data_IF_461485045824
#
_entry.id   IF_461485045824
#
_cell.length_a   1.000
_cell.length_b   1.000
_cell.length_c   1.000
_cell.angle_alpha   90.00
_cell.angle_beta   90.00
_cell.angle_gamma   90.00
#
_symmetry.space_group_name_H-M   'P 1'
#
loop_
_entity.id
_entity.type
_entity.pdbx_description
1 polymer ?
#
# COMPACT_ATOMS: atom_id res chain seq x y z
N UNK A 1 5.96 0.48 12.12
CA UNK A 1 5.84 -0.58 11.25
C UNK A 1 5.35 0.65 9.94
N UNK A 2 6.22 1.03 8.69
CA UNK A 2 6.33 1.43 7.94
C UNK A 2 5.32 0.81 6.63
N UNK A 3 4.25 1.56 6.19
CA UNK A 3 3.27 0.94 5.85
C UNK A 3 3.03 1.92 4.12
N UNK A 4 3.86 1.11 3.30
CA UNK A 4 2.65 2.07 2.04
C UNK A 4 1.75 1.49 1.06
N UNK A 5 0.97 1.92 0.90
CA UNK A 5 -0.17 1.93 0.12
C UNK A 5 -0.31 2.25 -0.98
N UNK A 6 -0.72 1.82 -1.79
CA UNK A 6 -0.69 1.58 -3.21
C UNK A 6 -2.17 1.59 -4.26
N UNK A 7 -3.02 2.61 -4.48
CA UNK A 7 -3.85 2.76 -5.32
C UNK A 7 -3.66 2.93 -6.91
N UNK A 8 -3.27 1.66 -7.52
CA UNK A 8 -2.81 1.51 -8.66
C UNK A 8 -3.81 2.22 -9.92
N UNK A 9 -2.84 2.85 -11.10
CA UNK A 9 -3.60 3.53 -12.23
C UNK A 9 -2.85 3.87 -13.17
N UNK A 10 -2.88 3.47 -14.44
CA UNK A 10 -1.66 3.74 -15.93
C UNK A 10 -1.22 5.08 -15.51
N UNK A 11 -2.62 6.34 -15.56
CA UNK A 11 -2.32 7.49 -15.79
C UNK A 11 -1.91 7.89 -14.26
N UNK A 12 -2.47 7.55 -13.38
CA UNK A 12 -2.30 8.13 -11.57
C UNK A 12 -2.38 7.03 -10.26
N UNK A 13 -1.07 6.89 -9.92
CA UNK A 13 -0.79 6.06 -8.77
C UNK A 13 -0.84 6.43 -7.69
N UNK A 14 -1.72 6.43 -7.19
CA UNK A 14 -1.69 6.99 -5.75
C UNK A 14 -0.87 5.96 -5.10
N UNK A 15 0.13 6.85 -4.00
CA UNK A 15 0.80 6.11 -2.76
C UNK A 15 0.80 6.99 -1.53
N UNK A 16 0.38 6.18 -0.43
CA UNK A 16 0.20 6.99 0.33
C UNK A 16 1.28 5.71 1.75
N UNK A 17 1.80 6.63 2.65
CA UNK A 17 2.74 6.05 3.69
C UNK A 17 2.35 6.94 5.05
N UNK A 18 2.11 6.09 5.88
CA UNK A 18 1.68 5.49 6.82
C UNK A 18 2.73 5.09 8.19
N UNK A 19 2.80 5.19 9.39
CA UNK A 19 3.05 4.35 10.47
C UNK A 19 2.01 3.74 11.23
N UNK A 20 2.43 2.61 11.42
CA UNK A 20 1.68 1.80 12.72
C UNK A 20 2.97 1.74 13.93
N UNK A 21 2.68 2.29 15.14
CA UNK A 21 2.86 2.38 16.30
C UNK A 21 2.81 1.28 17.29
N UNK A 22 3.07 1.02 18.25
CA UNK A 22 3.10 0.15 19.30
C UNK A 22 1.85 -0.26 19.72
N UNK A 23 0.67 0.64 19.83
CA UNK A 23 -0.23 1.08 20.17
C UNK A 23 -1.48 0.84 18.96
N UNK A 24 -1.10 0.42 18.19
CA UNK A 24 -1.93 0.67 16.29
C UNK A 24 -2.32 2.42 16.22
N UNK A 25 -1.80 2.96 17.06
CA UNK A 25 -2.19 4.81 16.46
C UNK A 25 -1.00 4.30 15.23
N UNK A 26 -2.12 4.92 14.21
CA UNK A 26 -1.57 5.51 12.99
C UNK A 26 -0.98 6.72 12.81
N UNK A 27 0.18 7.17 11.96
CA UNK A 27 1.00 8.12 11.81
C UNK A 27 0.83 8.47 10.39
N UNK A 28 0.05 9.81 9.65
CA UNK A 28 0.78 10.25 8.58
C UNK A 28 2.29 10.47 8.34
N UNK A 29 2.56 10.07 7.04
CA UNK A 29 4.22 10.18 6.97
C UNK A 29 4.01 11.06 5.33
N UNK A 30 3.49 10.25 4.26
CA UNK A 30 3.49 11.22 3.22
C UNK A 30 2.24 10.67 2.28
N UNK A 31 2.04 11.47 1.45
CA UNK A 31 1.35 11.05 0.21
C UNK A 31 1.20 11.17 -0.95
N UNK A 32 1.79 10.48 -2.28
CA UNK A 32 2.19 11.09 -3.75
C UNK A 32 1.05 10.82 -4.59
N UNK A 33 1.36 11.53 -6.09
CA UNK A 33 0.90 10.08 -7.43
C UNK A 33 1.48 10.43 -8.05
N UNK A 34 2.23 9.11 -8.63
CA UNK A 34 2.85 8.88 -9.55
C UNK A 34 2.37 8.66 -10.74
N UNK A 35 2.87 9.79 -12.00
CA UNK A 35 1.87 10.32 -13.08
C UNK A 35 2.33 9.55 -14.78
N UNK A 36 1.64 9.28 -15.60
CA UNK A 36 2.25 9.10 -16.99
C UNK A 36 1.43 9.99 -18.02
N UNK A 37 2.02 10.33 -19.05
CA UNK A 37 1.30 11.55 -19.57
C UNK A 37 0.82 10.41 -20.70
N UNK A 38 -0.71 10.51 -20.65
CA UNK A 38 -1.66 9.61 -21.72
C UNK A 38 -1.23 9.92 -23.56
N UNK A 39 -0.60 10.94 -23.38
CA UNK A 39 0.18 11.01 -24.77
C UNK A 39 1.22 9.80 -24.89
N UNK A 40 1.93 9.46 -24.32
CA UNK A 40 2.88 8.88 -24.52
C UNK A 40 2.35 6.83 -24.52
N UNK A 41 3.63 6.45 -25.46
CA UNK A 41 2.91 4.82 -25.85
C UNK A 41 3.24 3.86 -24.21
N UNK A 42 2.33 3.11 -24.11
CA UNK A 42 1.86 1.97 -22.90
C UNK A 42 3.37 2.04 -22.12
N UNK A 43 4.48 1.34 -23.06
CA UNK A 43 5.38 0.73 -22.30
C UNK A 43 6.16 1.97 -21.76
N UNK A 44 6.28 3.25 -22.47
CA UNK A 44 6.77 4.60 -21.56
C UNK A 44 6.43 4.72 -20.65
N UNK A 45 4.84 4.70 -20.63
CA UNK A 45 3.75 5.04 -19.53
C UNK A 45 3.98 3.78 -18.00
N UNK A 46 4.13 2.84 -18.57
CA UNK A 46 4.60 1.88 -17.52
C UNK A 46 5.82 2.06 -16.74
N UNK A 47 6.86 2.16 -17.76
CA UNK A 47 8.29 2.37 -16.97
C UNK A 47 8.20 3.94 -15.93
N UNK A 48 7.47 4.98 -16.40
CA UNK A 48 7.24 6.06 -15.01
C UNK A 48 6.67 6.26 -14.38
N UNK A 49 4.75 4.60 -14.32
CA UNK A 49 5.05 4.77 -12.85
C UNK A 49 5.78 3.33 -11.93
N UNK A 50 6.92 2.58 -12.80
CA UNK A 50 7.58 1.92 -12.19
C UNK A 50 8.68 2.47 -11.51
N UNK A 51 8.99 3.46 -12.17
CA UNK A 51 10.52 4.74 -11.79
C UNK A 51 9.54 4.88 -10.51
N UNK A 52 8.75 5.87 -10.62
CA UNK A 52 7.88 6.62 -9.59
C UNK A 52 7.90 5.53 -8.16
N UNK A 53 7.06 4.01 -8.01
CA UNK A 53 7.02 3.28 -7.48
C UNK A 53 8.53 2.97 -6.54
N UNK A 54 9.52 2.99 -7.25
CA UNK A 54 11.03 2.32 -7.29
C UNK A 54 11.65 3.70 -6.21
N UNK A 55 11.39 4.56 -6.83
CA UNK A 55 11.71 6.05 -5.52
C UNK A 55 11.00 5.99 -4.66
N UNK A 56 9.69 5.86 -3.94
CA UNK A 56 9.06 5.58 -3.22
C UNK A 56 9.34 4.38 -2.18
N UNK A 57 9.42 3.22 -2.88
CA UNK A 57 9.93 2.05 -1.87
C UNK A 57 11.28 2.64 -1.27
N UNK A 58 12.30 2.86 -2.31
CA UNK A 58 13.75 3.68 -1.94
C UNK A 58 14.00 4.06 -0.84
N UNK A 59 12.82 5.45 -1.00
CA UNK A 59 12.63 6.69 -0.15
C UNK A 59 12.30 6.35 1.56
N UNK A 60 11.41 5.55 1.02
CA UNK A 60 10.47 5.26 2.43
C UNK A 60 10.82 4.15 3.33
N UNK A 61 11.73 3.32 2.64
CA UNK A 61 11.93 1.69 3.11
C UNK A 61 10.72 0.88 3.97
N UNK A 62 9.55 0.73 3.20
CA UNK A 62 8.50 0.25 3.60
C UNK A 62 8.60 -1.25 4.06
N UNK A 63 8.07 -1.26 5.47
CA UNK A 63 8.15 -2.88 6.13
C UNK A 63 7.08 -3.51 4.81
N UNK A 64 6.07 -2.92 4.12
CA UNK A 64 5.00 -3.50 3.75
C UNK A 64 4.69 -3.03 2.48
N UNK A 65 3.90 -3.64 1.34
CA UNK A 65 3.69 -2.82 0.69
C UNK A 65 1.85 -3.32 0.69
N UNK A 66 1.07 -2.49 0.53
CA UNK A 66 -0.38 -2.52 0.70
C UNK A 66 -0.88 -2.22 -0.63
N UNK A 67 -1.58 -3.01 -1.28
CA UNK A 67 -2.30 -2.76 -2.90
C UNK A 67 -3.70 -2.64 -2.97
N UNK A 68 -4.25 -1.92 -3.79
CA UNK A 68 -5.43 -2.19 -3.94
C UNK A 68 -5.55 -3.14 -5.11
N UNK A 69 -6.91 -4.24 -4.96
CA UNK A 69 -6.98 -5.34 -5.49
C UNK A 69 -7.76 -4.95 -6.84
N UNK A 70 -7.41 -4.94 -8.32
CA UNK A 70 -7.74 -4.78 -9.11
C UNK A 70 -9.24 -5.40 -9.53
N UNK A 71 -10.48 -5.05 -9.61
CA UNK A 71 -11.63 -5.84 -10.53
C UNK A 71 -12.30 -5.52 -11.84
N UNK A 72 -12.45 -6.46 -12.63
CA UNK A 72 -12.81 -6.10 -13.81
C UNK A 72 -14.33 -5.63 -13.87
N UNK A 73 -15.22 -5.39 -12.88
CA UNK A 73 -16.53 -5.78 -13.30
C UNK A 73 -16.88 -4.01 -13.36
N UNK A 74 -16.06 -2.75 -13.02
CA UNK A 74 -16.84 -1.28 -13.25
C UNK A 74 -15.89 -1.00 -14.17
N UNK A 75 -15.28 -1.34 -15.10
CA UNK A 75 -14.25 -0.53 -15.93
C UNK A 75 -13.31 -1.50 -16.96
N UNK A 76 -14.16 -2.32 -17.75
CA UNK A 76 -13.47 -2.79 -19.11
C UNK A 76 -12.20 -2.69 -19.58
N UNK A 77 -12.21 -1.17 -20.30
CA UNK A 77 -11.30 -0.32 -21.15
C UNK A 77 -10.19 0.21 -20.24
N UNK A 78 -10.11 0.68 -18.56
CA UNK A 78 -9.09 0.67 -17.91
C UNK A 78 -8.47 -0.43 -17.01
N UNK A 79 -8.95 -1.36 -16.55
CA UNK A 79 -9.04 -2.65 -16.05
C UNK A 79 -7.65 -2.71 -16.53
N UNK A 80 -6.94 -3.06 -17.74
CA UNK A 80 -5.99 -3.59 -17.98
C UNK A 80 -5.35 -2.94 -17.55
N UNK A 81 -4.87 -1.70 -18.15
CA UNK A 81 -3.95 -0.86 -17.38
C UNK A 81 -3.58 -0.60 -16.02
N UNK A 82 -4.82 -0.97 -15.01
CA UNK A 82 -4.84 -0.80 -13.65
C UNK A 82 -4.03 -2.15 -13.12
N UNK A 83 -4.20 -3.06 -13.74
CA UNK A 83 -3.62 -4.24 -13.59
C UNK A 83 -2.54 -4.34 -13.72
N UNK A 84 -1.54 -3.60 -14.97
CA UNK A 84 -0.34 -3.56 -15.09
C UNK A 84 0.48 -2.52 -14.03
N UNK A 85 -0.26 -1.57 -13.74
CA UNK A 85 0.22 -0.88 -12.55
C UNK A 85 0.48 -1.79 -11.64
N UNK A 86 -0.78 -2.39 -10.98
CA UNK A 86 -0.67 -2.99 -9.78
C UNK A 86 0.33 -4.22 -9.64
N UNK A 87 0.68 -4.80 -11.08
CA UNK A 87 2.07 -5.47 -11.49
C UNK A 87 3.14 -5.32 -10.93
N UNK A 88 3.45 -4.04 -11.31
CA UNK A 88 4.68 -3.52 -11.67
C UNK A 88 4.87 -2.62 -10.03
N UNK A 89 3.92 -2.21 -9.13
CA UNK A 89 3.73 -2.33 -8.08
C UNK A 89 4.72 -2.91 -7.01
N UNK A 90 3.42 -4.61 -7.11
CA UNK A 90 4.24 -5.65 -6.62
C UNK A 90 5.40 -6.18 -7.11
N UNK A 91 6.19 -6.19 -8.27
CA UNK A 91 7.35 -6.33 -8.82
C UNK A 91 8.68 -5.77 -8.19
N UNK A 92 8.08 -4.10 -7.96
CA UNK A 92 8.92 -3.22 -7.50
C UNK A 92 9.33 -3.34 -6.04
N UNK A 93 8.00 -3.82 -4.79
CA UNK A 93 8.42 -4.50 -3.77
C UNK A 93 9.00 -5.60 -3.96
N UNK A 94 8.88 -7.27 -4.51
CA UNK A 94 9.26 -7.62 -4.47
C UNK A 94 10.43 -8.09 -4.71
N UNK A 95 11.22 -7.10 -5.68
CA UNK A 95 12.98 -6.99 -6.21
C UNK A 95 13.56 -6.25 -4.95
N UNK A 96 12.78 -5.74 -3.86
CA UNK A 96 13.97 -5.38 -2.52
C UNK A 96 13.01 -6.25 -1.81
N UNK A 97 12.69 -7.22 -1.63
CA UNK A 97 12.19 -8.10 -0.32
C UNK A 97 10.97 -7.67 0.12
N UNK A 98 10.35 -6.46 0.30
CA UNK A 98 9.48 -6.34 0.44
C UNK A 98 7.76 -7.31 0.57
N UNK A 99 7.48 -7.27 1.54
CA UNK A 99 6.22 -8.57 1.09
C UNK A 99 5.22 -7.61 0.78
N UNK A 100 4.15 -7.97 0.30
CA UNK A 100 3.20 -7.37 -0.14
C UNK A 100 1.54 -7.75 0.20
N UNK A 101 0.50 -6.91 0.57
CA UNK A 101 -0.50 -7.88 0.73
C UNK A 101 -1.54 -6.96 0.02
N UNK A 102 -2.70 -8.10 -0.78
CA UNK A 102 -3.69 -7.04 -1.61
C UNK A 102 -5.18 -7.04 -1.19
N UNK A 103 -6.11 -5.95 -0.88
CA UNK A 103 -7.33 -5.57 -0.39
C UNK A 103 -8.21 -5.16 -1.50
N UNK A 104 -9.18 -5.47 -1.10
CA UNK A 104 -10.60 -5.30 -1.97
C UNK A 104 -10.60 -3.72 -1.44
N UNK A 105 -11.27 -3.15 -2.32
CA UNK A 105 -12.32 -1.73 -2.13
C UNK A 105 -13.01 -1.97 -0.95
N UNK A 106 -13.94 -3.26 -0.74
CA UNK A 106 -14.91 -3.49 0.13
C UNK A 106 -14.18 -3.38 0.98
N UNK A 107 -12.88 -4.09 1.55
CA UNK A 107 -12.46 -4.11 2.70
C UNK A 107 -11.70 -2.72 3.39
N UNK A 108 -11.35 -2.58 2.53
CA UNK A 108 -10.52 -0.84 2.74
C UNK A 108 -11.85 0.24 3.35
N UNK A 109 -13.01 0.66 2.74
CA UNK A 109 -14.25 0.68 3.40
C UNK A 109 -14.40 0.32 4.69
N UNK A 110 -14.62 -0.76 4.88
CA UNK A 110 -15.27 -1.45 5.71
C UNK A 110 -14.10 -1.41 6.94
N UNK A 111 -12.87 -1.70 6.81
CA UNK A 111 -11.58 -1.05 7.82
C UNK A 111 -11.77 0.17 8.40
N UNK A 112 -11.86 1.34 7.20
CA UNK A 112 -12.08 2.49 8.04
C UNK A 112 -13.31 2.98 8.43
N UNK A 113 -14.58 3.03 7.58
CA UNK A 113 -15.98 3.46 7.58
C UNK A 113 -16.98 2.67 8.44
N UNK A 114 -16.20 1.59 8.91
CA UNK A 114 -17.79 0.16 9.33
C UNK A 114 -18.50 -0.41 8.74
N UNK A 115 -18.28 0.26 7.29
CA UNK A 115 -19.37 0.09 5.90
C UNK A 115 -18.79 0.05 4.36
N UNK A 116 -18.80 -1.32 4.39
CA UNK A 116 -18.29 -1.25 2.92
C UNK A 116 -19.09 -0.65 1.63
N UNK A 117 -20.03 -0.16 1.84
CA UNK A 117 -20.97 0.41 0.80
C UNK A 117 -20.59 1.91 1.30
N UNK A 118 -19.84 2.64 2.14
CA UNK A 118 -19.69 3.85 2.41
C UNK A 118 -18.92 4.99 1.00
N UNK A 119 -19.53 5.93 0.66
CA UNK A 119 -19.66 7.09 0.09
C UNK A 119 -17.92 7.14 -0.07
N UNK A 120 -17.34 8.18 -1.13
CA UNK A 120 -16.07 8.53 -1.41
C UNK A 120 -15.56 9.41 -0.24
N UNK A 121 -16.64 10.71 -0.24
CA UNK A 121 -16.45 11.95 0.97
C UNK A 121 -15.70 11.20 2.49
N UNK A 122 -16.98 9.83 2.67
CA UNK A 122 -16.82 9.53 4.03
C UNK A 122 -15.51 8.84 4.31
N UNK A 123 -14.92 8.20 3.28
CA UNK A 123 -13.54 7.15 3.34
C UNK A 123 -12.87 8.55 3.54
N UNK A 124 -12.32 9.89 2.59
CA UNK A 124 -11.68 10.78 2.87
C UNK A 124 -11.68 11.33 4.06
N UNK A 125 -12.83 11.95 4.76
CA UNK A 125 -13.25 12.48 6.17
C UNK A 125 -12.28 11.21 7.55
N UNK A 126 -12.82 10.32 6.85
CA UNK A 126 -12.19 8.53 8.10
C UNK A 126 -10.97 8.72 7.78
N UNK A 127 -10.22 9.28 6.71
CA UNK A 127 -8.76 9.05 6.81
C UNK A 127 -7.96 9.84 7.32
N UNK A 128 -8.66 11.08 7.32
CA UNK A 128 -8.09 12.18 7.77
C UNK A 128 -8.26 12.24 8.80
N UNK A 129 -9.19 11.68 9.96
CA UNK A 129 -9.46 11.67 11.23
C UNK A 129 -8.59 10.33 11.81
N UNK A 130 -8.33 9.36 11.36
CA UNK A 130 -7.83 8.15 11.87
C UNK A 130 -6.40 8.68 12.10
N UNK A 131 -5.57 9.54 10.53
CA UNK A 131 -3.91 9.68 10.73
C UNK A 131 -3.89 11.45 11.34
N UNK A 132 -5.08 11.26 12.01
CA UNK A 132 -4.98 13.13 12.56
C UNK A 132 -4.66 14.54 11.91
N UNK A 133 -5.12 14.18 10.76
CA UNK A 133 -4.78 15.33 9.73
C UNK A 133 -5.99 16.51 9.81
N UNK A 134 -5.35 17.97 9.63
CA UNK A 134 -6.58 19.12 10.00
C UNK A 134 -7.55 18.90 8.99
N UNK A 135 -7.16 18.77 7.48
CA UNK A 135 -7.38 18.93 6.00
C UNK A 135 -8.02 17.25 5.70
N UNK A 136 -8.17 17.33 4.42
CA UNK A 136 -8.76 16.27 3.72
C UNK A 136 -7.39 15.78 2.55
N UNK A 137 -6.75 14.49 2.51
CA UNK A 137 -5.82 14.47 1.76
C UNK A 137 -5.85 14.71 0.32
N UNK A 138 -4.90 15.36 0.11
CA UNK A 138 -5.28 15.79 -1.15
C UNK A 138 -3.57 15.48 -2.04
N UNK A 139 -3.63 15.20 -3.69
CA UNK A 139 -4.84 14.96 -3.89
C UNK A 139 -5.42 14.00 -4.04
N UNK A 140 -7.07 14.02 -4.40
CA UNK A 140 -7.96 12.61 -4.52
C UNK A 140 -7.67 11.57 -4.39
N UNK A 141 -7.00 10.84 -5.49
CA UNK A 141 -6.17 9.65 -5.27
C UNK A 141 -5.24 9.36 -3.71
N UNK A 142 -5.30 10.36 -2.53
CA UNK A 142 -4.24 10.29 -1.85
C UNK A 142 -4.90 9.32 -0.75
N UNK A 143 -6.47 10.02 -0.61
CA UNK A 143 -7.30 9.10 0.11
C UNK A 143 -7.51 7.94 -0.28
N UNK A 144 -7.40 7.13 -1.27
CA UNK A 144 -7.26 5.48 -1.64
C UNK A 144 -6.38 4.90 -1.30
N UNK A 145 -5.20 5.68 -1.70
CA UNK A 145 -3.86 5.29 -1.05
C UNK A 145 -3.71 4.59 0.38
N UNK A 146 -4.19 6.27 1.30
CA UNK A 146 -3.80 5.98 2.72
C UNK A 146 -4.69 4.81 3.50
N UNK A 147 -5.92 4.89 2.31
CA UNK A 147 -7.08 3.52 3.00
C UNK A 147 -6.77 2.69 2.84
N UNK A 148 -5.52 2.09 1.66
CA UNK A 148 -5.48 0.25 1.45
C UNK A 148 -4.26 0.45 2.56
N UNK A 149 -3.45 1.11 3.16
CA UNK A 149 -2.40 1.02 4.28
C UNK A 149 -3.16 1.10 5.63
N UNK A 150 -3.98 2.15 5.55
CA UNK A 150 -4.87 1.91 7.30
C UNK A 150 -5.51 0.63 7.32
N UNK A 151 -6.27 0.35 5.53
CA UNK A 151 -6.98 -1.57 5.88
C UNK A 151 -5.80 -2.33 6.13
N UNK A 152 -4.56 -2.42 5.77
CA UNK A 152 -3.63 -3.55 6.22
C UNK A 152 -3.51 -3.31 7.56
N UNK A 153 -3.29 -2.11 8.72
CA UNK A 153 -2.76 -1.44 9.61
C UNK A 153 -4.02 -1.69 10.37
N UNK A 154 -5.14 -1.92 10.72
CA UNK A 154 -6.15 -2.32 10.95
C UNK A 154 -6.72 -3.71 10.85
N UNK A 155 -5.93 -4.48 10.21
CA UNK A 155 -6.78 -6.10 10.14
C UNK A 155 -6.13 -6.96 11.64
N UNK A 156 -6.77 -7.42 12.61
CA UNK A 156 -6.75 -8.11 13.56
C UNK A 156 -5.32 -8.75 13.64
N UNK A 157 -4.25 -9.25 14.41
CA UNK A 157 -2.99 -9.89 14.36
C UNK A 157 -3.85 -10.85 14.93
N UNK A 158 -3.76 -11.78 14.02
CA UNK A 158 -3.66 -13.61 13.42
C UNK A 158 -4.41 -13.30 11.84
N UNK A 159 -4.78 -12.56 11.14
CA UNK A 159 -4.99 -12.43 9.81
C UNK A 159 -4.03 -12.56 8.88
N UNK A 160 -2.71 -12.23 9.26
CA UNK A 160 -1.11 -12.39 9.53
C UNK A 160 -0.49 -13.54 8.83
N UNK A 161 -1.69 -14.31 8.09
CA UNK A 161 -1.39 -15.67 7.21
C UNK A 161 -2.01 -15.17 6.01
N UNK A 162 -1.46 -13.91 4.76
CA UNK A 162 -2.26 -14.16 4.25
C UNK A 162 -1.69 -13.12 2.83
N UNK A 163 -0.48 -12.65 2.83
CA UNK A 163 0.48 -12.38 1.67
C UNK A 163 0.31 -13.50 0.86
N UNK A 164 -0.33 -13.66 -0.66
CA UNK A 164 0.18 -15.24 -1.19
C UNK A 164 1.71 -15.59 -0.87
N UNK A 165 2.76 -15.03 -0.70
CA UNK A 165 3.73 -15.17 -0.30
C UNK A 165 3.98 -16.52 0.95
N UNK A 166 3.25 -15.68 2.08
CA UNK A 166 3.23 -16.42 3.39
C UNK A 166 2.70 -17.55 3.44
N UNK A 167 1.87 -17.23 2.40
CA UNK A 167 0.80 -18.70 2.27
C UNK A 167 1.56 -19.71 1.66
N UNK A 168 2.65 -19.64 0.52
CA UNK A 168 2.83 -20.25 0.09
C UNK A 168 5.20 -20.62 0.39
N UNK A 169 5.24 -19.91 1.72
CA UNK A 169 6.11 -20.13 2.43
C UNK A 169 6.45 -21.69 3.14
N UNK A 170 7.67 -22.19 2.74
CA UNK A 170 7.47 -24.05 3.92
C UNK A 170 7.72 -23.56 4.77
N UNK A 171 7.85 -24.44 6.06
CA UNK A 171 7.84 -23.81 7.19
C UNK A 171 9.60 -24.01 7.87
N UNK A 172 10.12 -23.60 6.92
CA UNK A 172 11.43 -23.94 7.03
C UNK A 172 12.08 -22.33 7.15
N UNK A 173 11.16 -21.76 5.46
CA UNK A 173 11.57 -20.18 5.36
C UNK A 173 10.63 -19.31 5.91
N UNK A 174 9.48 -19.63 6.83
CA UNK A 174 8.92 -18.89 7.80
C UNK A 174 9.80 -18.66 8.65
N UNK A 175 10.56 -19.51 9.55
CA UNK A 175 11.23 -19.30 10.42
C UNK A 175 12.18 -18.89 10.68
N UNK A 176 12.77 -18.49 8.89
CA UNK A 176 14.20 -17.78 8.75
C UNK A 176 13.37 -16.58 8.24
N UNK A 177 12.43 -16.11 8.08
CA UNK A 177 12.28 -14.83 7.64
C UNK A 177 11.82 -14.35 8.53
N UNK A 178 10.77 -14.86 9.75
CA UNK A 178 11.01 -14.55 11.50
C UNK A 178 12.21 -13.67 12.03
N UNK A 179 13.12 -14.98 11.64
CA UNK A 179 14.56 -14.77 12.28
C UNK A 179 15.23 -13.02 11.84
N UNK A 180 14.95 -12.86 10.52
CA UNK A 180 15.65 -12.02 9.56
C UNK A 180 14.54 -10.82 10.42
N UNK A 181 13.56 -10.53 10.51
CA UNK A 181 12.69 -9.58 10.85
C UNK A 181 13.15 -9.27 12.24
N UNK A 182 13.55 -10.47 13.18
CA UNK A 182 13.69 -9.86 14.13
C UNK A 182 15.22 -9.78 14.61
N UNK A 183 15.92 -9.62 13.88
CA UNK A 183 17.68 -9.34 13.51
C UNK A 183 17.63 -8.09 13.14
N UNK A 184 17.08 -7.38 12.44
CA UNK A 184 16.42 -6.12 11.32
C UNK A 184 16.24 -5.39 12.39
N UNK A 185 14.87 -5.52 13.30
CA UNK A 185 14.61 -4.92 14.58
C UNK A 185 15.76 -4.31 15.30
N UNK A 186 16.29 -5.56 16.09
CA UNK A 186 17.66 -5.37 16.54
C UNK A 186 18.49 -4.35 16.64
N UNK A 187 19.10 -4.49 15.24
CA UNK A 187 19.96 -3.40 14.68
C UNK A 187 19.70 -2.24 14.64
N UNK A 188 18.51 -1.78 14.17
CA UNK A 188 17.72 -0.19 14.38
C UNK A 188 17.84 0.11 15.55
N UNK A 189 17.34 -0.78 16.61
CA UNK A 189 17.10 0.08 18.07
C UNK A 189 18.46 0.22 18.65
N UNK A 190 19.55 -0.28 18.37
CA UNK A 190 21.05 0.27 18.82
C UNK A 190 21.90 1.18 18.10
N UNK A 191 21.24 1.59 16.98
CA UNK A 191 21.33 2.95 16.62
C UNK A 191 21.62 4.52 17.01
N UNK A 192 20.51 4.25 18.09
CA UNK A 192 19.80 5.22 19.02
C UNK A 192 20.07 5.35 20.19
N UNK A 193 21.13 4.75 21.05
CA UNK A 193 22.32 4.89 21.71
C UNK A 193 23.65 5.66 21.73
#
# INVERSE_FOLDING_TARGET
>A
MIIMGVDPGLTRCGVGVIEAGVTRRLSFIHVDVVRSDPKLSQDLRLLAIYNGLVEKIERFAPDMVSIERVFAQENRNTVLGTAQAAGLAMLAAAQRGVPVALHTPTEAKLAITGNGKAEKIQVERMVARVLGLNTLPQPADAADALSVAICHALRPQGALQGGEREQHLTPAQRRWAEASQQATRRHGARRDM
#
